data_IF_521185231602
#
_entry.id   IF_521185231602
#
_cell.length_a   1.000
_cell.length_b   1.000
_cell.length_c   1.000
_cell.angle_alpha   90.00
_cell.angle_beta   90.00
_cell.angle_gamma   90.00
#
_symmetry.space_group_name_H-M   'P 1'
#
loop_
_entity.id
_entity.type
_entity.pdbx_description
1 polymer ?
#
# COMPACT_ATOMS: atom_id res chain seq x y z
N UNK A 1 -9.67 10.63 1.23
CA UNK A 1 -9.18 10.07 -0.34
C UNK A 1 -8.19 9.44 -0.02
N UNK A 2 -7.81 8.34 -0.41
CA UNK A 2 -6.30 7.69 -0.04
C UNK A 2 -5.82 7.49 -1.33
N UNK A 3 -4.69 7.84 -1.35
CA UNK A 3 -3.70 7.36 -2.48
C UNK A 3 -2.93 6.11 -2.09
N UNK A 4 -3.13 5.14 -2.88
CA UNK A 4 -1.87 3.84 -2.44
C UNK A 4 -0.74 3.91 -3.65
N UNK A 5 -0.06 3.57 -3.58
CA UNK A 5 1.27 3.51 -4.25
C UNK A 5 2.21 2.11 -3.81
N UNK A 6 2.65 1.56 -5.12
CA UNK A 6 4.00 0.47 -4.42
C UNK A 6 4.98 1.07 -5.05
N UNK A 7 5.92 0.17 -4.69
CA UNK A 7 7.58 0.68 -4.44
C UNK A 7 8.27 0.51 -3.92
N UNK A 8 9.47 1.48 -3.85
CA UNK A 8 10.02 2.12 -2.42
C UNK A 8 10.20 3.47 -2.28
N UNK A 9 11.03 4.90 -1.61
CA UNK A 9 11.08 5.49 -1.36
C UNK A 9 11.53 6.16 -2.70
N UNK A 10 12.95 5.64 -3.21
CA UNK A 10 13.04 6.37 -4.73
C UNK A 10 11.82 6.44 -5.83
N UNK A 11 11.39 5.54 -5.83
CA UNK A 11 10.16 5.24 -6.82
C UNK A 11 9.21 4.49 -6.63
N UNK A 12 8.41 5.00 -6.66
CA UNK A 12 6.48 4.06 -6.85
C UNK A 12 5.71 4.79 -7.38
N UNK A 13 4.86 4.01 -7.75
CA UNK A 13 3.90 4.24 -8.53
C UNK A 13 2.39 4.25 -7.89
N UNK A 14 1.88 5.53 -8.53
CA UNK A 14 0.17 4.92 -8.38
C UNK A 14 -0.41 3.60 -8.74
N UNK A 15 -1.04 3.25 -7.55
CA UNK A 15 -1.55 1.99 -8.10
C UNK A 15 -3.33 1.92 -7.98
N UNK A 16 -4.15 3.33 -7.35
CA UNK A 16 -5.22 3.43 -7.01
C UNK A 16 -5.63 4.69 -6.21
N UNK A 17 -6.88 5.49 -6.58
CA UNK A 17 -7.08 6.13 -4.95
C UNK A 17 -8.67 5.36 -4.55
N UNK A 18 -8.45 5.89 -3.68
CA UNK A 18 -9.81 4.84 -2.72
C UNK A 18 -9.90 6.18 -1.62
N UNK A 19 -11.31 6.01 -1.59
CA UNK A 19 -11.89 6.89 -0.78
C UNK A 19 -11.96 6.32 1.27
N UNK A 20 -11.58 4.89 1.44
CA UNK A 20 -11.14 4.98 2.69
C UNK A 20 -9.91 3.92 3.13
N UNK A 21 -9.47 3.82 3.81
CA UNK A 21 -8.19 2.99 4.43
C UNK A 21 -8.89 1.37 4.00
N UNK A 22 -9.78 0.76 4.81
CA UNK A 22 -10.34 -0.05 4.62
C UNK A 22 -10.10 -0.90 2.65
N UNK A 23 -11.11 0.15 2.14
CA UNK A 23 -10.95 -0.12 0.41
C UNK A 23 -8.74 -0.31 -0.17
N UNK A 24 -8.04 0.80 0.54
CA UNK A 24 -6.61 0.40 0.15
C UNK A 24 -6.52 -0.66 0.33
N UNK A 25 -6.96 -1.51 1.55
CA UNK A 25 -6.54 -2.70 2.36
C UNK A 25 -6.49 -3.80 1.23
N UNK A 26 -8.26 -3.81 0.86
CA UNK A 26 -8.68 -4.36 -0.42
C UNK A 26 -8.24 -4.21 -1.65
N UNK A 27 -7.40 -3.22 -2.16
CA UNK A 27 -6.49 -3.08 -3.38
C UNK A 27 -5.24 -4.19 -3.18
N UNK A 28 -4.96 -3.47 -2.02
CA UNK A 28 -3.27 -4.28 -1.73
C UNK A 28 -3.63 -5.82 -1.97
N UNK A 29 -4.67 -6.52 -1.09
CA UNK A 29 -4.98 -7.87 -1.44
C UNK A 29 -5.00 -8.26 -2.81
N UNK A 30 -5.70 -7.65 -3.34
CA UNK A 30 -6.27 -7.83 -4.75
C UNK A 30 -4.53 -7.81 -5.74
N UNK A 31 -3.75 -6.47 -5.30
CA UNK A 31 -2.56 -6.79 -5.90
C UNK A 31 -1.69 -7.97 -5.89
N UNK A 32 -1.38 -7.97 -4.31
CA UNK A 32 -0.63 -9.00 -4.34
C UNK A 32 -1.60 -10.38 -5.12
N UNK A 33 -2.37 -10.55 -5.16
CA UNK A 33 -3.18 -12.17 -5.56
C UNK A 33 -2.81 -11.91 -6.78
N UNK A 34 -3.24 -11.01 -7.68
CA UNK A 34 -3.28 -10.32 -9.48
C UNK A 34 -1.59 -10.97 -9.59
N UNK A 35 -0.77 -10.87 -8.97
CA UNK A 35 1.25 -11.19 -9.18
C UNK A 35 1.09 -12.33 -9.08
N UNK A 36 0.78 -13.03 -7.97
CA UNK A 36 1.02 -14.34 -7.19
C UNK A 36 2.03 -14.17 -6.59
N UNK A 37 2.18 -13.57 -5.52
CA UNK A 37 2.92 -13.12 -4.68
C UNK A 37 2.18 -13.99 -3.52
N UNK A 38 3.49 -14.44 -2.29
CA UNK A 38 3.15 -14.97 -1.37
C UNK A 38 3.23 -13.66 -0.35
N UNK A 39 1.99 -13.54 0.80
CA UNK A 39 2.25 -12.60 1.71
C UNK A 39 1.51 -13.84 2.94
N UNK A 40 2.81 -13.71 4.25
CA UNK A 40 2.63 -14.63 5.14
C UNK A 40 1.66 -13.47 6.19
N UNK A 41 2.22 -12.25 6.09
CA UNK A 41 1.61 -10.89 6.90
C UNK A 41 1.75 -9.44 6.42
N UNK A 42 0.78 -8.92 6.70
CA UNK A 42 0.72 -7.19 6.52
C UNK A 42 1.34 -6.66 7.84
N UNK A 43 2.49 -5.87 7.84
CA UNK A 43 2.90 -5.14 8.74
C UNK A 43 2.84 -3.49 8.33
N UNK A 44 1.64 -3.15 9.04
CA UNK A 44 1.18 -1.15 8.90
C UNK A 44 2.65 -0.47 9.51
N UNK A 45 3.23 0.08 9.25
CA UNK A 45 3.87 1.11 10.20
C UNK A 45 2.95 2.66 9.78
N UNK A 46 2.34 3.35 10.91
CA UNK A 46 1.89 4.59 11.03
C UNK A 46 2.70 5.74 11.20
N UNK A 47 2.79 6.61 10.03
CA UNK A 47 3.79 7.77 10.01
C UNK A 47 2.64 8.70 9.74
N UNK A 48 1.27 9.22 10.17
CA UNK A 48 0.46 10.00 10.16
C UNK A 48 -0.16 10.03 9.04
N UNK A 49 -0.29 11.24 7.93
CA UNK A 49 -0.63 11.12 7.23
C UNK A 49 -0.07 9.92 5.78
N UNK A 50 0.87 9.10 6.50
CA UNK A 50 1.25 7.96 5.47
C UNK A 50 1.52 6.72 6.03
N UNK A 51 0.63 5.67 5.22
CA UNK A 51 1.08 4.29 6.41
C UNK A 51 1.89 3.54 5.41
N UNK A 52 2.84 2.97 5.70
CA UNK A 52 3.83 1.51 4.85
C UNK A 52 3.36 0.67 5.28
N UNK A 53 3.39 -0.29 4.73
CA UNK A 53 2.67 -1.93 4.63
C UNK A 53 3.95 -2.97 3.86
N UNK A 54 4.48 -3.05 4.58
CA UNK A 54 5.22 -4.16 4.77
C UNK A 54 3.95 -5.58 4.24
N UNK A 55 4.36 -6.22 3.02
CA UNK A 55 3.84 -7.65 2.59
C UNK A 55 4.93 -8.84 2.76
N UNK A 56 6.50 -8.59 3.11
CA UNK A 56 7.34 -9.43 3.22
C UNK A 56 8.35 -9.30 1.76
N UNK A 57 8.01 -8.21 1.37
CA UNK A 57 9.40 -7.76 0.45
C UNK A 57 10.57 -6.83 1.15
N UNK A 58 12.19 -7.34 1.07
CA UNK A 58 12.71 -6.21 1.49
C UNK A 58 13.23 -5.22 0.86
N UNK A 59 12.61 -5.01 0.08
CA UNK A 59 12.57 -3.33 -1.20
C UNK A 59 11.71 -2.59 -1.35
N UNK A 60 10.33 -3.50 -1.62
CA UNK A 60 9.40 -3.04 -2.21
C UNK A 60 8.10 -2.84 -0.74
N UNK A 61 7.11 -1.96 -0.88
CA UNK A 61 6.03 -1.56 -0.13
C UNK A 61 5.11 -0.72 -0.69
N UNK A 62 3.59 -1.19 0.42
CA UNK A 62 2.42 -0.47 0.06
C UNK A 62 3.00 0.93 0.59
N UNK A 63 2.48 1.87 0.36
CA UNK A 63 2.31 3.53 0.91
C UNK A 63 0.82 3.85 0.50
N UNK A 64 0.12 3.91 1.78
CA UNK A 64 -1.13 4.52 1.73
C UNK A 64 -1.43 6.19 2.57
N UNK A 65 -1.13 6.69 1.47
CA UNK A 65 -1.25 8.28 1.71
C UNK A 65 -2.74 9.20 1.30
N UNK A 66 -2.75 9.74 2.88
CA UNK A 66 -4.36 10.00 3.23
C UNK A 66 -4.11 11.88 2.53
N UNK A 67 -4.94 11.95 1.23
CA UNK A 67 -4.88 13.21 1.06
C UNK A 67 -5.71 14.04 1.91
N UNK A 68 -5.09 14.99 2.09
CA UNK A 68 -6.25 16.30 3.10
C UNK A 68 -6.57 17.73 1.84
N UNK A 69 -7.42 17.37 1.39
CA UNK A 69 -8.34 18.59 0.67
C UNK A 69 -8.82 19.77 1.78
#
# INVERSE_FOLDING_TARGET
MYKLYYGNNDSKELVTTVESEQEAFRAISKYIEEHNWKSYYLRVNDFGNTKIIDYGSHTRFFYICKEVS
#
